data_IF_593944609875
#
_entry.id   IF_593944609875
#
_cell.length_a   1.000
_cell.length_b   1.000
_cell.length_c   1.000
_cell.angle_alpha   90.00
_cell.angle_beta   90.00
_cell.angle_gamma   90.00
#
_symmetry.space_group_name_H-M   'P 1'
#
loop_
_entity.id
_entity.type
_entity.pdbx_description
1 polymer ?
#
# COMPACT_ATOMS: atom_id res chain seq x y z
N UNK A 1 -34.55 12.98 6.66
CA UNK A 1 -34.09 11.83 7.12
C UNK A 1 -33.61 12.52 8.29
N UNK A 2 -33.37 11.71 9.71
CA UNK A 2 -32.88 11.91 11.03
C UNK A 2 -31.42 11.32 10.98
N UNK A 3 -30.68 11.42 11.70
CA UNK A 3 -29.21 11.09 12.11
C UNK A 3 -29.19 11.01 13.74
N UNK A 4 -28.86 9.81 14.24
CA UNK A 4 -28.59 9.79 15.28
C UNK A 4 -27.22 9.47 15.89
N UNK A 5 -25.87 10.80 16.22
CA UNK A 5 -24.94 10.64 16.75
C UNK A 5 -24.64 10.14 18.48
N UNK A 6 -23.99 8.74 18.05
CA UNK A 6 -23.71 8.41 19.24
C UNK A 6 -22.91 9.08 20.50
N UNK A 7 -22.26 10.55 20.11
CA UNK A 7 -20.93 11.19 20.58
C UNK A 7 -21.36 12.47 20.54
N UNK A 8 -20.58 13.73 21.41
CA UNK A 8 -20.81 14.90 21.53
C UNK A 8 -20.09 15.87 20.68
N UNK A 9 -20.95 16.91 20.78
CA UNK A 9 -20.63 17.92 19.73
C UNK A 9 -19.06 18.64 19.58
N UNK A 10 -18.61 18.26 20.95
CA UNK A 10 -17.38 18.79 20.99
C UNK A 10 -16.38 17.85 20.39
N UNK A 11 -16.66 16.22 20.45
CA UNK A 11 -15.72 15.48 19.80
C UNK A 11 -16.03 15.45 18.46
N UNK A 12 -17.23 15.53 18.12
CA UNK A 12 -16.91 16.44 16.41
C UNK A 12 -16.05 17.03 16.02
N UNK A 13 -16.28 18.35 16.78
CA UNK A 13 -15.46 19.45 16.44
C UNK A 13 -14.21 19.33 16.88
N UNK A 14 -13.70 19.00 17.46
CA UNK A 14 -12.19 19.02 18.36
C UNK A 14 -11.92 17.58 18.53
N UNK A 15 -11.90 16.47 18.79
CA UNK A 15 -11.29 15.54 18.47
C UNK A 15 -11.40 14.14 17.23
N UNK A 16 -12.11 14.24 16.72
CA UNK A 16 -12.29 13.83 15.28
C UNK A 16 -11.51 14.18 14.56
N UNK A 17 -10.56 13.36 13.24
CA UNK A 17 -10.02 13.98 12.20
C UNK A 17 -10.88 14.67 11.23
N UNK A 18 -10.81 15.76 10.54
CA UNK A 18 -11.82 16.17 9.27
C UNK A 18 -11.83 15.41 8.21
N UNK A 19 -11.02 14.52 8.05
CA UNK A 19 -10.57 13.61 6.91
C UNK A 19 -9.80 12.27 7.71
N UNK A 20 -10.09 11.34 6.80
CA UNK A 20 -9.50 9.85 7.22
C UNK A 20 -8.12 10.16 6.81
N UNK A 21 -6.73 9.47 7.28
CA UNK A 21 -5.63 9.11 6.94
C UNK A 21 -5.56 8.16 5.14
N UNK A 22 -5.14 8.24 4.38
CA UNK A 22 -4.87 7.75 3.17
C UNK A 22 -4.77 6.12 3.88
N UNK A 23 -5.47 5.53 2.44
CA UNK A 23 -5.34 3.98 2.64
C UNK A 23 -3.50 3.43 2.14
N UNK A 24 -2.91 3.61 1.41
CA UNK A 24 -2.10 3.27 0.74
C UNK A 24 -0.60 4.11 2.37
N UNK A 25 -1.25 4.51 3.40
CA UNK A 25 -0.48 5.35 4.41
C UNK A 25 -0.75 3.75 5.82
N UNK A 26 -1.76 3.30 5.48
CA UNK A 26 -2.26 2.53 6.75
C UNK A 26 -2.18 0.87 6.37
N UNK A 27 -2.00 0.27 5.15
CA UNK A 27 -1.82 -1.03 4.95
C UNK A 27 -0.44 -1.29 4.67
N UNK A 28 -0.15 -2.49 4.26
CA UNK A 28 0.65 -3.48 4.06
C UNK A 28 1.04 -3.05 2.55
N UNK A 29 1.79 -2.66 1.56
CA UNK A 29 1.81 -2.69 0.43
C UNK A 29 2.59 -3.65 -0.68
N UNK A 30 2.92 -4.70 -0.01
CA UNK A 30 3.39 -5.84 -0.53
C UNK A 30 2.37 -6.40 -2.13
N UNK A 31 1.46 -6.22 -1.87
CA UNK A 31 0.29 -6.81 -3.34
C UNK A 31 0.43 -5.42 -4.19
N UNK A 32 0.27 -4.54 -3.49
CA UNK A 32 0.47 -3.17 -4.26
C UNK A 32 1.72 -2.98 -5.27
N UNK A 33 2.84 -3.16 -4.36
CA UNK A 33 4.35 -3.03 -5.14
C UNK A 33 4.64 -4.14 -6.05
N UNK A 34 3.98 -5.54 -5.91
CA UNK A 34 3.48 -6.71 -6.51
C UNK A 34 3.09 -5.98 -8.29
N UNK A 35 1.92 -5.74 -8.01
CA UNK A 35 1.45 -5.08 -8.95
C UNK A 35 1.98 -3.71 -10.05
N UNK A 36 2.64 -2.66 -9.25
CA UNK A 36 3.46 -2.01 -9.95
C UNK A 36 4.47 -2.40 -10.66
N UNK A 37 5.07 -3.24 -9.50
CA UNK A 37 6.35 -3.80 -10.78
C UNK A 37 5.86 -5.13 -12.27
N UNK A 38 4.53 -5.55 -11.60
CA UNK A 38 4.09 -6.09 -12.53
C UNK A 38 3.58 -5.21 -14.03
N UNK A 39 2.83 -4.21 -13.88
CA UNK A 39 2.61 -3.29 -15.02
C UNK A 39 4.21 -2.70 -15.27
N UNK A 40 5.09 -2.86 -14.64
CA UNK A 40 6.49 -2.60 -15.53
C UNK A 40 7.06 -1.16 -14.55
N UNK A 41 6.70 -0.72 -13.56
CA UNK A 41 7.45 0.39 -12.87
C UNK A 41 8.51 -0.02 -12.14
N UNK A 42 9.54 0.40 -12.18
CA UNK A 42 10.36 -0.18 -11.65
C UNK A 42 11.20 0.41 -10.97
N UNK A 43 11.13 1.92 -11.01
CA UNK A 43 11.77 3.12 -9.87
C UNK A 43 10.15 3.53 -9.05
N UNK A 44 10.17 2.78 -8.14
CA UNK A 44 8.91 3.01 -6.97
C UNK A 44 9.10 4.29 -6.41
N UNK A 45 10.67 4.74 -6.16
CA UNK A 45 10.52 6.30 -5.70
C UNK A 45 10.13 7.31 -6.35
N UNK A 46 10.34 7.51 -7.51
CA UNK A 46 9.94 8.65 -8.66
C UNK A 46 8.49 8.22 -9.22
N UNK A 47 7.94 7.28 -8.51
CA UNK A 47 6.71 7.25 -9.38
C UNK A 47 5.65 8.16 -8.13
N UNK A 48 4.64 9.06 -9.27
CA UNK A 48 3.81 10.10 -8.62
C UNK A 48 2.63 9.50 -8.49
N UNK A 49 2.75 9.33 -6.48
CA UNK A 49 1.84 8.78 -5.40
C UNK A 49 1.39 10.10 -5.41
N UNK A 50 -0.06 9.97 -5.57
CA UNK A 50 -1.48 11.25 -5.18
C UNK A 50 -0.98 11.18 -3.56
N UNK A 51 -0.35 10.33 -2.85
CA UNK A 51 -0.22 10.63 -1.41
C UNK A 51 1.09 9.55 -1.13
N UNK A 52 2.15 10.48 -1.69
CA UNK A 52 3.66 8.76 -1.20
C UNK A 52 3.50 8.24 0.25
N UNK A 53 3.38 6.84 -0.26
CA UNK A 53 3.40 6.20 1.59
C UNK A 53 5.09 6.72 1.92
N UNK A 54 5.43 6.28 3.24
CA UNK A 54 6.42 5.91 4.28
C UNK A 54 7.70 4.95 3.48
N UNK A 55 9.02 5.50 3.17
CA UNK A 55 9.77 4.73 2.26
C UNK A 55 10.08 3.96 3.54
N UNK A 56 9.88 3.41 4.54
CA UNK A 56 9.90 1.99 5.34
C UNK A 56 9.56 1.48 5.53
N UNK A 57 7.97 1.43 4.68
CA UNK A 57 7.31 0.59 4.34
C UNK A 57 6.93 0.11 3.23
N UNK A 58 7.74 1.12 2.42
CA UNK A 58 8.13 0.54 0.88
C UNK A 58 9.10 -0.30 0.77
N UNK A 59 10.28 -0.12 1.43
CA UNK A 59 11.33 -1.04 1.83
C UNK A 59 10.85 -2.33 1.95
N UNK A 60 9.85 -2.56 3.70
CA UNK A 60 9.22 -3.39 3.93
C UNK A 60 8.67 -4.44 2.68
N UNK A 61 7.69 -3.78 2.29
CA UNK A 61 7.17 -4.12 1.00
C UNK A 61 8.13 -5.12 0.70
N UNK A 62 9.09 -4.71 -0.17
CA UNK A 62 10.20 -4.98 -1.48
C UNK A 62 10.80 -6.10 -0.73
N UNK A 63 11.10 -6.21 0.76
CA UNK A 63 11.79 -7.02 1.50
C UNK A 63 11.32 -8.29 1.60
N UNK A 64 9.76 -8.18 2.14
CA UNK A 64 8.90 -9.72 1.90
C UNK A 64 8.34 -10.06 0.75
N UNK A 65 8.52 -9.56 -0.51
CA UNK A 65 8.13 -9.59 -1.82
C UNK A 65 9.67 -10.68 -2.38
N UNK A 66 10.68 -9.71 -1.93
CA UNK A 66 12.06 -10.86 -1.72
C UNK A 66 12.35 -11.92 -1.55
N UNK A 67 11.97 -11.92 0.10
CA UNK A 67 11.99 -13.35 0.65
C UNK A 67 10.69 -14.59 0.41
N UNK A 68 9.70 -13.97 -0.24
CA UNK A 68 8.67 -14.68 -1.01
C UNK A 68 9.51 -15.14 -2.29
N UNK A 69 10.45 -14.84 -2.97
CA UNK A 69 10.91 -14.94 -4.57
C UNK A 69 10.47 -14.49 -5.29
N UNK A 70 9.32 -13.60 -4.93
CA UNK A 70 8.64 -13.07 -5.95
C UNK A 70 9.29 -11.33 -6.92
N UNK A 71 10.56 -11.45 -5.77
CA UNK A 71 11.34 -10.08 -6.76
C UNK A 71 13.08 -10.79 -6.77
N UNK A 72 13.70 -10.69 -7.23
CA UNK A 72 15.16 -10.83 -7.48
C UNK A 72 15.66 -10.19 -6.56
N UNK A 73 17.71 -10.46 -6.33
CA UNK A 73 18.44 -9.44 -6.35
C UNK A 73 18.55 -8.01 -6.37
N UNK A 74 17.97 -7.94 -7.82
CA UNK A 74 17.63 -6.63 -8.21
C UNK A 74 16.45 -5.71 -8.39
N UNK A 75 15.68 -6.25 -7.74
CA UNK A 75 14.59 -6.10 -7.41
C UNK A 75 13.20 -5.72 -8.54
N UNK A 76 13.82 -6.77 -9.67
CA UNK A 76 12.96 -7.11 -10.52
C UNK A 76 11.94 -8.20 -10.47
N UNK A 77 10.97 -8.51 -10.85
CA UNK A 77 9.86 -9.22 -11.00
C UNK A 77 10.71 -10.69 -11.46
N UNK A 78 10.74 -11.65 -10.47
CA UNK A 78 10.79 -13.11 -10.87
C UNK A 78 9.60 -13.60 -11.77
N UNK A 79 9.99 -15.28 -12.57
CA UNK A 79 8.40 -15.82 -13.45
C UNK A 79 7.90 -15.93 -12.12
N UNK A 80 8.17 -16.15 -11.19
CA UNK A 80 7.29 -16.68 -9.68
C UNK A 80 6.64 -15.68 -9.78
N UNK A 81 7.13 -14.04 -9.28
CA UNK A 81 6.70 -13.02 -8.59
C UNK A 81 5.42 -13.03 -9.80
N UNK A 82 5.38 -12.88 -11.29
CA UNK A 82 4.92 -12.55 -12.27
C UNK A 82 3.47 -13.21 -12.49
N UNK A 83 3.51 -14.73 -11.40
CA UNK A 83 2.66 -15.81 -11.64
C UNK A 83 1.19 -15.26 -10.43
N UNK A 84 2.28 -14.86 -9.28
CA UNK A 84 1.60 -14.44 -7.70
C UNK A 84 0.46 -13.22 -8.60
N UNK A 85 1.01 -12.28 -9.23
CA UNK A 85 -0.07 -11.09 -9.62
C UNK A 85 -1.00 -11.31 -10.60
N UNK A 86 -0.57 -12.59 -10.67
CA UNK A 86 -2.66 -12.73 -11.42
C UNK A 86 -3.41 -13.65 -10.74
N UNK A 87 -3.31 -13.82 -9.26
CA UNK A 87 -4.02 -14.09 -8.18
C UNK A 87 -4.72 -13.20 -7.70
N UNK A 88 -5.73 -12.53 -7.35
CA UNK A 88 -6.39 -11.82 -6.62
C UNK A 88 -5.94 -12.18 -5.27
N UNK A 89 -4.76 -12.62 -4.33
CA UNK A 89 -4.50 -12.54 -3.44
C UNK A 89 -3.27 -11.91 -2.48
N UNK A 90 -3.04 -11.94 -1.17
CA UNK A 90 -2.12 -10.91 -0.61
C UNK A 90 -0.64 -12.15 -0.84
N UNK A 91 0.29 -11.70 -0.87
CA UNK A 91 1.40 -12.56 -1.31
C UNK A 91 2.16 -12.74 -0.08
#
# INVERSE_FOLDING_TARGET
GKAYRLYTERAYRDEMLSTNVPEIQRTNLASTVLSLKAMGINDLLSFDFMDPPPLETMIMAMEQLHALSALDDEGLLTKLGRRMAEFPLEP
#
